data_IF_777443561351
#
_entry.id   IF_777443561351
#
_cell.length_a   1.000
_cell.length_b   1.000
_cell.length_c   1.000
_cell.angle_alpha   90.00
_cell.angle_beta   90.00
_cell.angle_gamma   90.00
#
_symmetry.space_group_name_H-M   'P 1'
#
loop_
_entity.id
_entity.type
_entity.pdbx_description
1 polymer ?
#
# COMPACT_ATOMS: atom_id res chain seq x y z
N UNK A 1 17.10 -34.84 30.64
CA UNK A 1 17.14 -33.74 31.65
C UNK A 1 17.65 -32.69 30.82
N UNK A 2 16.57 -31.96 30.62
CA UNK A 2 16.80 -30.07 29.73
C UNK A 2 17.46 -29.80 31.03
N UNK A 3 19.12 -29.63 31.21
CA UNK A 3 19.38 -28.57 31.88
C UNK A 3 19.52 -27.08 31.73
N UNK A 4 18.90 -26.54 31.14
CA UNK A 4 18.48 -25.21 30.72
C UNK A 4 18.35 -24.26 31.73
N UNK A 5 18.69 -23.16 32.17
CA UNK A 5 18.42 -21.99 32.73
C UNK A 5 18.03 -20.52 32.03
N UNK A 6 16.95 -20.29 32.87
CA UNK A 6 16.50 -18.95 32.09
C UNK A 6 16.54 -17.79 33.28
N UNK A 7 16.73 -16.41 32.93
CA UNK A 7 16.12 -15.29 33.73
C UNK A 7 14.46 -15.10 33.29
N UNK A 8 13.70 -15.82 32.60
CA UNK A 8 12.11 -15.30 32.88
C UNK A 8 11.76 -15.93 33.38
N UNK A 9 11.20 -15.80 34.06
CA UNK A 9 10.07 -16.73 35.52
C UNK A 9 8.96 -17.59 34.31
N UNK A 10 9.05 -18.50 33.81
CA UNK A 10 8.12 -19.41 33.50
C UNK A 10 6.24 -19.17 33.55
N UNK A 11 5.81 -18.31 34.74
CA UNK A 11 4.47 -17.56 34.74
C UNK A 11 4.33 -16.29 34.01
N UNK A 12 5.17 -15.98 34.06
CA UNK A 12 5.30 -14.32 33.24
C UNK A 12 4.76 -14.37 31.81
N UNK A 13 4.37 -15.50 31.20
CA UNK A 13 3.92 -15.74 29.88
C UNK A 13 2.24 -15.61 30.11
N UNK A 14 1.79 -15.88 31.43
CA UNK A 14 0.32 -15.72 31.79
C UNK A 14 0.12 -13.79 32.43
N UNK A 15 1.15 -13.51 32.73
CA UNK A 15 0.92 -12.30 33.57
C UNK A 15 1.33 -10.94 32.79
N UNK A 16 2.49 -11.30 31.77
CA UNK A 16 3.06 -10.19 31.10
C UNK A 16 2.07 -9.77 29.81
N UNK A 17 2.06 -8.79 28.74
CA UNK A 17 2.29 -8.42 27.85
C UNK A 17 2.50 -9.26 26.62
N UNK A 18 2.29 -10.17 26.02
CA UNK A 18 3.20 -10.70 25.12
C UNK A 18 4.16 -10.14 23.80
N UNK A 19 3.23 -8.79 23.47
CA UNK A 19 3.67 -7.91 22.34
C UNK A 19 3.59 -6.65 22.94
N UNK A 20 4.43 -5.81 22.04
CA UNK A 20 4.86 -4.07 22.48
C UNK A 20 3.11 -3.25 22.22
N UNK A 21 2.61 -3.99 21.29
CA UNK A 21 1.30 -3.13 21.26
C UNK A 21 -0.06 -3.50 22.70
N UNK A 22 0.51 -4.74 23.43
CA UNK A 22 -0.29 -4.98 24.77
C UNK A 22 0.18 -4.45 25.78
N UNK A 23 0.87 -3.82 25.66
CA UNK A 23 1.69 -3.35 26.82
C UNK A 23 0.87 -1.41 27.89
N UNK A 24 0.50 -1.57 28.40
CA UNK A 24 -0.16 -0.18 29.15
C UNK A 24 0.98 0.50 29.89
N UNK A 25 0.78 2.00 30.22
CA UNK A 25 1.57 2.74 31.04
C UNK A 25 3.01 2.32 30.90
N UNK A 26 3.90 1.77 32.17
CA UNK A 26 5.34 1.67 32.53
C UNK A 26 5.54 -0.10 31.78
N UNK A 27 4.59 -1.18 31.82
CA UNK A 27 4.94 -2.27 31.72
C UNK A 27 5.48 -2.72 30.68
N UNK A 28 6.29 -3.82 30.13
CA UNK A 28 7.43 -4.37 29.16
C UNK A 28 6.81 -5.63 29.08
N UNK A 29 6.88 -6.19 27.38
CA UNK A 29 6.53 -7.50 27.19
C UNK A 29 7.41 -8.46 27.77
N UNK A 30 6.81 -9.66 27.51
CA UNK A 30 6.88 -10.64 27.61
C UNK A 30 8.96 -11.05 27.52
N UNK A 31 9.81 -11.37 28.12
CA UNK A 31 11.28 -11.34 27.92
C UNK A 31 11.87 -10.25 28.06
N UNK A 32 11.33 -8.90 28.67
CA UNK A 32 11.79 -7.49 28.37
C UNK A 32 12.01 -7.08 29.93
N UNK A 33 13.16 -6.53 30.54
CA UNK A 33 13.43 -6.48 31.70
C UNK A 33 13.83 -4.92 31.98
N UNK A 34 13.70 -3.91 32.69
CA UNK A 34 14.35 -2.65 33.04
C UNK A 34 15.15 -2.85 34.02
N UNK A 35 16.63 -2.30 33.69
CA UNK A 35 17.39 -2.48 35.09
C UNK A 35 17.77 -1.52 35.77
N UNK A 36 18.63 -0.88 36.37
CA UNK A 36 19.14 0.53 36.63
C UNK A 36 20.74 -0.21 37.03
N UNK A 37 21.84 0.62 36.45
CA UNK A 37 23.52 1.57 36.69
C UNK A 37 23.09 2.62 37.13
N UNK A 38 24.23 2.62 38.33
CA UNK A 38 25.02 3.98 38.64
C UNK A 38 24.91 4.87 37.37
N UNK A 39 26.07 4.09 36.89
CA UNK A 39 26.62 4.97 35.44
C UNK A 39 26.28 5.37 34.34
N UNK A 40 24.99 4.60 33.65
CA UNK A 40 24.63 4.43 32.45
C UNK A 40 22.95 4.87 32.92
N UNK A 41 22.61 4.73 33.66
CA UNK A 41 20.78 4.72 34.77
C UNK A 41 20.07 3.29 34.44
N UNK A 42 18.71 3.67 33.83
CA UNK A 42 17.87 2.95 33.05
C UNK A 42 18.74 2.45 31.87
N UNK A 43 18.37 1.00 31.93
CA UNK A 43 18.22 0.07 30.90
C UNK A 43 17.60 -1.11 30.59
N UNK A 44 17.32 -1.40 29.20
CA UNK A 44 16.93 -2.60 29.35
C UNK A 44 17.17 -3.84 28.71
N UNK A 45 16.91 -5.14 29.16
CA UNK A 45 17.30 -6.11 28.78
C UNK A 45 16.31 -7.11 27.61
N UNK A 46 17.16 -7.62 26.63
CA UNK A 46 15.48 -8.71 26.06
C UNK A 46 16.31 -9.70 26.29
N UNK A 47 15.89 -10.50 27.29
CA UNK A 47 15.90 -11.98 27.33
C UNK A 47 16.23 -13.12 26.51
N UNK A 48 15.12 -12.82 25.21
CA UNK A 48 14.50 -13.70 24.27
C UNK A 48 15.70 -13.74 23.41
N UNK A 49 16.60 -12.43 22.64
CA UNK A 49 17.09 -11.98 22.07
C UNK A 49 18.80 -12.16 22.50
N UNK A 50 19.01 -11.82 24.03
CA UNK A 50 20.01 -11.60 24.71
C UNK A 50 20.59 -10.58 24.20
N UNK A 51 19.78 -9.46 24.40
CA UNK A 51 20.66 -7.99 24.28
C UNK A 51 20.04 -7.47 25.16
N UNK A 52 20.76 -6.16 24.86
CA UNK A 52 20.73 -5.00 26.45
C UNK A 52 20.72 -3.87 25.18
N UNK A 53 20.11 -2.49 26.15
CA UNK A 53 20.01 -1.49 25.35
C UNK A 53 19.39 -0.24 26.45
N UNK A 54 20.08 1.30 25.83
CA UNK A 54 19.67 2.44 26.70
C UNK A 54 18.38 2.75 26.16
N UNK A 55 18.27 2.84 25.07
CA UNK A 55 16.79 3.17 24.50
C UNK A 55 15.46 2.31 25.17
N UNK A 56 14.75 3.14 25.58
CA UNK A 56 13.02 2.20 25.86
C UNK A 56 12.62 2.03 24.56
N UNK A 57 12.48 0.01 24.22
CA UNK A 57 11.99 -0.36 23.21
C UNK A 57 10.80 -0.27 22.76
N UNK A 58 9.68 0.20 24.04
CA UNK A 58 8.37 0.70 23.61
C UNK A 58 8.32 1.90 22.58
N UNK A 59 9.02 3.01 22.66
CA UNK A 59 9.78 4.23 22.04
C UNK A 59 9.58 3.39 20.80
N UNK A 60 10.98 2.91 20.59
CA UNK A 60 11.80 2.61 19.00
C UNK A 60 10.16 1.79 18.55
N UNK A 61 9.64 0.70 19.30
CA UNK A 61 8.31 0.15 18.24
C UNK A 61 7.79 0.97 18.05
N UNK A 62 6.97 1.96 18.81
CA UNK A 62 5.83 3.08 18.23
C UNK A 62 6.40 4.18 17.24
N UNK A 63 7.66 4.62 17.08
CA UNK A 63 8.21 5.38 16.29
C UNK A 63 7.95 4.27 14.82
N UNK A 64 8.89 3.13 14.89
CA UNK A 64 8.79 1.90 13.93
C UNK A 64 7.43 1.75 13.57
N UNK A 65 6.26 1.67 13.77
CA UNK A 65 4.79 1.70 13.07
C UNK A 65 4.30 2.81 12.97
N UNK A 66 4.60 3.96 13.64
CA UNK A 66 4.05 5.23 12.96
C UNK A 66 4.83 5.44 11.58
N UNK A 67 6.20 5.32 11.25
CA UNK A 67 6.88 5.50 10.32
C UNK A 67 6.41 4.31 9.38
N UNK A 68 6.17 3.23 9.71
CA UNK A 68 5.33 2.00 8.58
C UNK A 68 4.08 2.60 8.10
N UNK A 69 3.18 2.98 9.07
CA UNK A 69 1.93 3.91 8.42
C UNK A 69 2.07 5.15 7.77
N UNK A 70 3.03 5.58 7.39
CA UNK A 70 3.80 7.07 7.01
C UNK A 70 3.74 6.20 5.87
N UNK A 71 5.21 5.25 5.50
CA UNK A 71 5.43 4.95 4.54
C UNK A 71 4.08 4.45 3.25
N UNK A 72 3.40 3.42 3.88
CA UNK A 72 2.19 3.01 3.56
C UNK A 72 1.23 4.31 2.81
N UNK A 73 0.97 4.91 3.69
CA UNK A 73 0.12 6.22 3.23
C UNK A 73 0.69 7.26 1.97
N UNK A 74 1.76 7.59 1.48
CA UNK A 74 2.61 8.02 0.94
C UNK A 74 2.33 7.12 -0.22
N UNK A 75 2.81 5.93 -0.44
CA UNK A 75 2.65 4.84 -1.49
C UNK A 75 1.20 4.89 -1.92
N UNK A 76 0.25 4.80 -1.19
CA UNK A 76 -0.73 5.27 -1.69
C UNK A 76 -1.50 6.18 -2.10
N UNK A 77 -0.87 7.10 -1.64
CA UNK A 77 -1.49 8.68 -2.17
C UNK A 77 -0.74 8.50 -4.01
N UNK A 78 0.66 8.28 -3.79
CA UNK A 78 0.87 8.41 -5.01
C UNK A 78 0.35 7.14 -6.31
N UNK A 79 0.03 5.99 -5.77
CA UNK A 79 -1.04 5.34 -6.60
C UNK A 79 -1.82 5.57 -7.01
N UNK A 80 -3.14 6.58 -5.52
CA UNK A 80 -3.77 7.36 -6.50
C UNK A 80 -3.58 8.29 -7.21
N UNK A 81 -2.64 9.22 -7.61
CA UNK A 81 -2.45 10.53 -7.98
C UNK A 81 -2.48 9.78 -9.53
N UNK A 82 -1.38 8.76 -9.97
CA UNK A 82 -1.12 7.96 -11.11
C UNK A 82 -2.38 7.54 -11.59
N UNK A 83 -3.39 6.41 -10.85
CA UNK A 83 -4.57 6.00 -11.33
C UNK A 83 -5.53 7.49 -11.82
N UNK A 84 -5.17 8.91 -10.96
CA UNK A 84 -6.06 9.68 -11.59
C UNK A 84 -5.45 10.00 -12.87
N UNK A 85 -4.49 10.45 -13.05
CA UNK A 85 -3.94 10.51 -14.18
C UNK A 85 -3.90 9.77 -15.10
N UNK A 86 -3.78 8.78 -15.31
CA UNK A 86 -4.32 7.49 -16.14
C UNK A 86 -5.50 7.70 -16.70
N UNK A 87 -6.49 7.68 -15.78
CA UNK A 87 -7.51 8.05 -15.79
C UNK A 87 -8.20 9.28 -17.19
N UNK A 88 -7.68 10.13 -16.53
CA UNK A 88 -8.14 11.05 -17.21
C UNK A 88 -7.13 11.18 -18.50
N UNK A 89 -6.17 10.64 -18.87
CA UNK A 89 -5.66 10.57 -20.00
C UNK A 89 -6.44 9.07 -20.75
N UNK A 90 -7.01 8.33 -20.41
CA UNK A 90 -7.64 6.96 -21.07
C UNK A 90 -8.98 7.81 -21.39
N UNK A 91 -10.10 9.31 -20.59
CA UNK A 91 -11.06 9.83 -21.69
C UNK A 91 -10.92 11.10 -22.28
N UNK A 92 -9.88 11.24 -22.19
CA UNK A 92 -9.27 11.91 -23.94
C UNK A 92 -8.91 11.34 -24.74
N UNK A 93 -8.21 9.93 -24.54
CA UNK A 93 -7.93 8.90 -25.80
C UNK A 93 -9.03 8.22 -26.33
N UNK A 94 -10.64 7.98 -25.21
CA UNK A 94 -11.72 7.58 -25.90
C UNK A 94 -12.13 8.65 -26.75
N UNK A 95 -12.54 9.91 -25.77
CA UNK A 95 -12.97 11.34 -27.01
C UNK A 95 -12.58 11.00 -28.28
N UNK A 96 -11.02 11.09 -28.76
CA UNK A 96 -10.54 11.05 -29.43
C UNK A 96 -10.83 10.27 -30.69
N UNK A 97 -10.89 8.51 -29.98
CA UNK A 97 -11.68 7.60 -30.96
C UNK A 97 -12.75 7.19 -30.86
N UNK A 98 -13.27 8.00 -30.48
CA UNK A 98 -15.10 8.11 -31.06
C UNK A 98 -15.29 9.49 -32.19
N UNK A 99 -14.62 10.29 -32.05
CA UNK A 99 -14.78 11.33 -32.69
C UNK A 99 -14.07 11.37 -34.48
N UNK A 100 -13.29 10.51 -34.39
CA UNK A 100 -12.22 9.57 -35.62
C UNK A 100 -13.23 8.40 -35.90
N UNK A 101 -13.61 8.02 -35.27
CA UNK A 101 -15.08 6.81 -35.56
C UNK A 101 -16.68 7.21 -36.07
N UNK A 102 -16.59 8.56 -35.64
CA UNK A 102 -17.87 8.79 -36.10
C UNK A 102 -17.17 9.53 -37.79
N UNK A 103 -16.58 10.13 -37.87
CA UNK A 103 -15.76 11.09 -38.72
C UNK A 103 -15.62 9.77 -40.23
N UNK A 104 -15.04 8.45 -39.64
CA UNK A 104 -15.21 7.57 -40.78
C UNK A 104 -16.59 6.80 -41.24
N UNK A 105 -17.24 6.73 -40.37
CA UNK A 105 -18.70 6.62 -40.29
C UNK A 105 -19.40 7.90 -41.34
N UNK A 106 -19.71 8.79 -41.21
CA UNK A 106 -20.09 10.05 -41.73
C UNK A 106 -19.21 9.46 -43.47
N UNK A 107 -17.73 9.70 -43.79
CA UNK A 107 -17.45 9.34 -45.14
C UNK A 107 -17.60 7.77 -45.81
N UNK A 108 -17.84 7.20 -44.80
CA UNK A 108 -18.17 5.89 -45.19
C UNK A 108 -20.00 5.83 -45.84
N UNK A 109 -20.96 6.62 -45.17
CA UNK A 109 -22.04 6.62 -45.81
C UNK A 109 -22.13 7.90 -46.87
N UNK A 110 -21.67 8.72 -46.85
CA UNK A 110 -20.86 9.66 -48.54
C UNK A 110 -20.58 8.60 -49.59
N UNK A 111 -19.68 8.08 -49.10
CA UNK A 111 -19.43 6.80 -50.32
C UNK A 111 -20.43 5.91 -50.85
N UNK A 112 -21.29 5.34 -49.84
CA UNK A 112 -22.29 4.62 -50.24
C UNK A 112 -23.43 4.80 -50.54
N UNK A 113 -23.86 6.00 -50.29
CA UNK A 113 -24.92 7.28 -51.17
C UNK A 113 -24.71 7.39 -52.71
N UNK A 114 -23.10 7.51 -52.54
CA UNK A 114 -22.65 8.16 -54.28
C UNK A 114 -22.72 6.90 -54.76
N UNK A 115 -22.42 5.57 -54.24
CA UNK A 115 -21.89 4.52 -55.02
C UNK A 115 -23.55 3.85 -55.38
N UNK A 116 -24.84 3.69 -54.15
CA UNK A 116 -26.07 3.86 -54.78
C UNK A 116 -26.60 4.64 -55.76
N UNK A 117 -26.81 5.84 -55.88
CA UNK A 117 -26.34 6.74 -56.97
C UNK A 117 -26.45 6.90 -58.06
N UNK A 118 -24.99 6.20 -58.31
CA UNK A 118 -23.98 6.19 -59.67
C UNK A 118 -24.70 4.48 -60.18
N UNK A 119 -24.87 3.68 -59.60
CA UNK A 119 -26.36 2.36 -59.56
C UNK A 119 -26.92 2.95 -60.50
N UNK A 120 -28.02 3.98 -59.73
CA UNK A 120 -29.14 4.24 -59.90
C UNK A 120 -29.22 5.21 -61.59
N UNK A 121 -28.17 6.10 -61.45
CA UNK A 121 -27.73 6.73 -62.60
C UNK A 121 -27.42 5.89 -63.93
N UNK A 122 -26.78 4.83 -63.80
CA UNK A 122 -26.58 3.85 -64.90
C UNK A 122 -27.59 3.05 -65.84
N UNK A 123 -28.78 2.80 -64.71
CA UNK A 123 -29.94 2.21 -65.40
C UNK A 123 -30.59 3.80 -66.36
N UNK A 124 -30.51 4.50 -66.42
CA UNK A 124 -31.27 5.96 -67.38
C UNK A 124 -30.29 6.12 -68.25
N UNK A 125 -29.35 5.82 -68.72
CA UNK A 125 -28.56 5.47 -70.04
C UNK A 125 -28.50 4.68 -71.29
N UNK A 126 -29.69 3.31 -70.41
CA UNK A 126 -29.26 2.20 -71.42
C UNK A 126 -30.84 1.94 -71.91
N UNK A 127 -31.83 2.91 -72.13
CA UNK A 127 -32.99 3.67 -73.05
C UNK A 127 -32.94 3.55 -73.89
#
# INVERSE_FOLDING_TARGET
VHGETSWIDPRDRLTKPLSFADCVGDELPWGWEAAYDHQIGVYYIDHINQTTQIEDPRKQWRQEQEKMLKDYLTVAQDALSTKKELFHVKEQRLALALGEYVRLNDVYKEKSSSYTSRMYQRHMYDM
#
